data_IF_518308735618
#
_entry.id   IF_518308735618
#
_cell.length_a   1.000
_cell.length_b   1.000
_cell.length_c   1.000
_cell.angle_alpha   90.00
_cell.angle_beta   90.00
_cell.angle_gamma   90.00
#
_symmetry.space_group_name_H-M   'P 1'
#
loop_
_entity.id
_entity.type
_entity.pdbx_description
1 polymer ?
#
# COMPACT_ATOMS: atom_id res chain seq x y z
N UNK A 1 -5.04 20.21 16.74
CA UNK A 1 -4.77 18.91 16.48
C UNK A 1 -5.79 17.95 17.36
N UNK A 2 -6.71 17.69 16.42
CA UNK A 2 -7.69 16.82 16.81
C UNK A 2 -6.94 15.46 18.17
N UNK A 3 -7.56 14.82 19.24
CA UNK A 3 -7.58 14.00 19.67
C UNK A 3 -7.69 12.64 19.00
N UNK A 4 -7.38 12.24 17.56
CA UNK A 4 -7.90 11.10 16.91
C UNK A 4 -6.89 10.19 17.55
N UNK A 5 -7.44 9.03 18.30
CA UNK A 5 -6.80 7.27 18.66
C UNK A 5 -7.06 6.80 17.05
N UNK A 6 -6.93 7.50 16.17
CA UNK A 6 -7.04 7.12 14.85
C UNK A 6 -5.35 5.90 14.24
N UNK A 7 -5.46 4.76 14.11
CA UNK A 7 -4.42 4.74 13.79
C UNK A 7 -3.99 5.31 12.43
N UNK A 8 -2.67 5.00 12.51
CA UNK A 8 -2.31 5.69 11.49
C UNK A 8 -2.42 5.02 10.00
N UNK A 9 -2.50 5.84 8.72
CA UNK A 9 -3.32 5.26 8.09
C UNK A 9 -2.37 4.08 7.13
N UNK A 10 -0.79 4.04 7.42
CA UNK A 10 0.07 2.68 7.48
C UNK A 10 -0.46 1.66 8.29
N UNK A 11 -1.08 1.78 8.77
CA UNK A 11 -1.22 0.41 9.80
C UNK A 11 -2.37 0.15 9.27
N UNK A 12 -3.79 0.42 8.91
CA UNK A 12 -4.89 -0.08 8.00
C UNK A 12 -4.27 -0.39 6.49
N UNK A 13 -3.07 0.14 6.17
CA UNK A 13 -2.75 -0.43 4.88
C UNK A 13 -1.52 -1.81 5.00
N UNK A 14 -1.21 -1.89 7.02
CA UNK A 14 -0.31 -3.26 6.47
C UNK A 14 -1.50 -4.49 6.79
N UNK A 15 -3.13 -4.34 7.00
CA UNK A 15 -3.98 -5.52 7.12
C UNK A 15 -3.82 -6.08 5.80
N UNK A 16 -3.74 -5.21 4.85
CA UNK A 16 -3.90 -5.58 3.28
C UNK A 16 -2.84 -6.30 2.94
N UNK A 17 -1.61 -6.56 3.49
CA UNK A 17 -0.26 -7.17 2.93
C UNK A 17 -0.56 -8.57 3.06
N UNK A 18 -1.35 -9.17 4.37
CA UNK A 18 -1.89 -10.43 4.42
C UNK A 18 -2.29 -11.88 3.46
N UNK A 19 -2.80 -11.19 1.81
CA UNK A 19 -3.62 -11.04 0.38
C UNK A 19 -1.96 -11.63 -0.27
N UNK A 20 -2.27 -12.35 -1.33
CA UNK A 20 -1.48 -13.14 -2.26
C UNK A 20 -2.11 -12.06 -2.97
N UNK A 21 -0.73 -10.76 -3.55
CA UNK A 21 -0.90 -10.16 -4.98
C UNK A 21 -0.74 -10.92 -6.34
N UNK A 22 -1.29 -10.34 -7.44
CA UNK A 22 -0.20 -10.50 -8.41
C UNK A 22 -0.19 -8.87 -9.80
N UNK A 23 1.05 -8.94 -9.13
CA UNK A 23 1.51 -7.98 -10.41
C UNK A 23 2.04 -7.98 -11.65
N UNK A 24 1.26 -7.49 -12.67
CA UNK A 24 1.87 -7.53 -14.15
C UNK A 24 2.87 -7.36 -14.43
N UNK A 25 3.77 -7.59 -15.22
CA UNK A 25 5.64 -6.89 -15.61
C UNK A 25 6.08 -7.88 -17.31
N UNK A 26 5.35 -7.60 -17.65
CA UNK A 26 5.12 -8.01 -19.32
C UNK A 26 4.16 -8.94 -19.27
N UNK A 27 4.92 -10.45 -19.56
CA UNK A 27 4.41 -11.48 -19.90
C UNK A 27 4.56 -12.56 -18.46
N UNK A 28 4.96 -12.07 -17.66
CA UNK A 28 5.30 -12.48 -15.66
C UNK A 28 4.57 -11.49 -15.36
N UNK A 29 4.02 -12.34 -14.14
CA UNK A 29 3.45 -11.77 -12.98
C UNK A 29 4.94 -12.06 -11.49
N UNK A 30 4.98 -10.42 -11.12
CA UNK A 30 5.90 -10.82 -9.66
C UNK A 30 4.42 -11.10 -9.05
N UNK A 31 4.55 -11.91 -8.01
CA UNK A 31 3.47 -12.72 -6.88
C UNK A 31 3.78 -12.38 -5.48
N UNK A 32 3.13 -11.62 -5.27
CA UNK A 32 3.54 -10.86 -3.58
C UNK A 32 2.80 -11.38 -2.75
N UNK A 33 3.05 -11.71 -1.35
CA UNK A 33 2.68 -12.64 -0.56
C UNK A 33 2.92 -12.52 0.85
N UNK A 34 2.39 -12.94 1.66
CA UNK A 34 3.09 -13.09 3.69
C UNK A 34 3.88 -14.09 2.98
N UNK A 35 5.23 -13.66 3.75
CA UNK A 35 6.13 -14.27 3.85
C UNK A 35 5.96 -15.61 5.12
N UNK A 36 6.53 -16.81 5.49
CA UNK A 36 6.18 -18.09 6.06
C UNK A 36 6.28 -17.50 7.67
N UNK A 37 7.74 -17.02 7.51
CA UNK A 37 7.95 -16.70 8.78
C UNK A 37 7.87 -14.78 9.87
N UNK A 38 6.70 -14.37 8.46
CA UNK A 38 7.00 -13.08 8.89
C UNK A 38 5.41 -12.85 8.84
N UNK A 39 4.36 -12.51 9.44
CA UNK A 39 2.61 -12.14 8.61
C UNK A 39 2.73 -10.97 8.09
N UNK A 40 3.97 -9.99 8.14
CA UNK A 40 3.84 -8.73 7.90
C UNK A 40 4.81 -8.73 6.49
N UNK A 41 5.89 -9.48 6.70
CA UNK A 41 7.03 -9.51 5.87
C UNK A 41 6.31 -9.92 4.05
N UNK A 42 6.70 -9.21 2.83
CA UNK A 42 6.63 -9.68 1.52
C UNK A 42 7.20 -10.28 0.91
N UNK A 43 6.57 -11.56 0.76
CA UNK A 43 7.38 -12.33 -0.01
C UNK A 43 7.43 -12.11 -1.58
N UNK A 44 8.53 -12.36 -1.96
CA UNK A 44 7.87 -12.41 -3.83
C UNK A 44 8.38 -13.61 -4.78
N UNK A 45 7.75 -13.91 -5.52
CA UNK A 45 7.93 -15.36 -6.83
C UNK A 45 7.54 -14.37 -7.80
N UNK A 46 8.28 -15.02 -9.03
CA UNK A 46 8.20 -14.58 -10.72
C UNK A 46 7.04 -15.84 -10.72
N UNK A 47 5.95 -15.54 -11.48
CA UNK A 47 5.24 -15.94 -12.21
C UNK A 47 5.45 -15.84 -13.78
N UNK A 48 6.11 -17.01 -14.36
CA UNK A 48 6.19 -17.28 -15.82
C UNK A 48 4.79 -17.72 -16.60
N UNK A 49 4.80 -17.10 -18.16
CA UNK A 49 3.51 -17.26 -18.30
C UNK A 49 3.15 -18.60 -18.68
N UNK A 50 4.24 -20.30 -18.20
CA UNK A 50 3.77 -21.42 -18.48
C UNK A 50 3.62 -21.77 -17.35
N UNK A 51 3.31 -20.86 -15.84
CA UNK A 51 2.69 -20.99 -14.80
C UNK A 51 3.70 -21.76 -13.86
N UNK A 52 5.02 -21.53 -13.86
CA UNK A 52 5.76 -21.71 -13.08
C UNK A 52 6.27 -21.10 -12.05
N UNK A 53 6.39 -20.66 -10.56
CA UNK A 53 6.77 -20.11 -9.86
C UNK A 53 8.06 -20.29 -9.40
N UNK A 54 8.66 -19.45 -9.40
CA UNK A 54 10.11 -19.43 -9.21
C UNK A 54 10.97 -18.43 -8.10
N UNK A 55 11.53 -18.96 -7.41
CA UNK A 55 11.95 -18.13 -6.35
C UNK A 55 13.54 -17.53 -6.58
N UNK A 56 13.28 -16.56 -7.41
CA UNK A 56 14.49 -15.47 -7.97
C UNK A 56 14.88 -14.86 -6.87
N UNK A 57 15.72 -15.06 -6.35
CA UNK A 57 16.62 -14.32 -5.04
C UNK A 57 16.90 -12.89 -5.09
N UNK A 58 17.03 -12.34 -6.11
CA UNK A 58 16.87 -10.82 -6.51
C UNK A 58 15.62 -9.78 -6.23
N UNK A 59 14.60 -10.70 -6.33
CA UNK A 59 13.06 -10.44 -6.04
C UNK A 59 12.57 -10.00 -4.38
N UNK A 60 14.12 -11.01 -3.85
CA UNK A 60 13.94 -10.98 -2.34
C UNK A 60 14.84 -9.99 -1.59
N UNK A 61 15.71 -9.99 -2.09
CA UNK A 61 17.05 -8.96 -1.83
C UNK A 61 16.81 -7.02 -1.66
N UNK A 62 17.15 -6.68 -0.70
CA UNK A 62 16.82 -5.04 -0.76
C UNK A 62 15.32 -4.52 0.14
N UNK A 63 14.14 -5.79 0.30
CA UNK A 63 13.05 -5.56 0.45
C UNK A 63 13.05 -5.60 2.30
N UNK A 64 13.55 -5.43 3.17
CA UNK A 64 13.36 -5.66 4.34
C UNK A 64 12.38 -4.12 4.87
N UNK A 65 11.45 -4.83 5.48
CA UNK A 65 10.64 -3.77 6.55
C UNK A 65 9.08 -3.74 5.91
N UNK A 66 8.96 -4.27 4.55
CA UNK A 66 7.79 -4.16 3.79
C UNK A 66 6.85 -4.49 4.36
N UNK A 67 5.60 -3.86 4.60
CA UNK A 67 4.30 -4.20 5.35
C UNK A 67 3.21 -4.30 3.88
N UNK A 68 3.30 -3.60 2.77
CA UNK A 68 2.34 -3.77 1.73
C UNK A 68 3.08 -3.59 0.12
N UNK A 69 2.91 -3.98 -0.48
CA UNK A 69 3.20 -3.56 -2.04
C UNK A 69 1.64 -2.83 -2.70
N UNK A 70 2.08 -1.69 -2.70
CA UNK A 70 1.05 -0.07 -3.43
C UNK A 70 1.27 -0.73 -5.15
N UNK A 71 1.94 -1.26 -5.36
CA UNK A 71 2.27 -0.87 -7.27
C UNK A 71 3.84 -1.57 -7.50
N UNK A 72 3.21 -2.07 -8.56
CA UNK A 72 5.19 -2.61 -9.63
C UNK A 72 4.38 -2.55 -10.72
N UNK A 73 5.36 -1.95 -11.27
CA UNK A 73 5.65 -1.36 -13.12
C UNK A 73 7.03 -1.83 -14.14
N UNK A 74 6.59 -2.58 -15.39
CA UNK A 74 8.08 -2.82 -15.36
C UNK A 74 7.75 -3.89 -16.77
N UNK A 75 8.73 -4.44 -16.64
CA UNK A 75 8.88 -5.98 -17.95
C UNK A 75 9.76 -6.81 -17.53
N UNK A 76 9.38 -8.01 -17.06
CA UNK A 76 10.87 -8.28 -16.79
C UNK A 76 11.87 -8.85 -17.72
N UNK A 77 12.76 -9.36 -18.42
CA UNK A 77 13.96 -9.38 -17.23
C UNK A 77 14.83 -7.70 -17.14
N UNK A 78 13.53 -6.79 -17.87
CA UNK A 78 14.35 -5.05 -17.83
C UNK A 78 13.74 -4.86 -16.41
N UNK A 79 14.38 -3.63 -16.57
CA UNK A 79 14.06 -2.81 -14.94
C UNK A 79 12.72 -2.84 -14.77
N UNK A 80 12.26 -3.49 -13.14
CA UNK A 80 11.25 -2.94 -12.68
C UNK A 80 10.75 -2.27 -11.87
N UNK A 81 9.85 -1.80 -11.11
CA UNK A 81 9.79 -0.64 -10.24
C UNK A 81 8.59 -0.92 -9.41
N UNK A 82 8.88 -0.68 -7.99
CA UNK A 82 7.95 -0.93 -6.91
C UNK A 82 8.14 0.41 -5.95
N UNK A 83 6.23 0.31 -5.86
CA UNK A 83 6.46 1.15 -4.62
C UNK A 83 5.31 0.52 -3.50
N UNK A 84 5.99 0.72 -2.06
CA UNK A 84 5.67 -0.48 -1.39
C UNK A 84 5.01 1.19 0.37
N UNK A 85 4.78 0.14 0.95
CA UNK A 85 4.65 1.04 2.44
C UNK A 85 5.86 -0.02 2.78
N UNK A 86 6.53 0.58 3.66
CA UNK A 86 7.45 0.07 4.86
C UNK A 86 6.98 0.24 6.13
N UNK A 87 7.18 -0.81 7.15
CA UNK A 87 7.35 -0.12 7.94
C UNK A 87 8.31 -0.52 9.28
N UNK A 88 8.77 -0.06 10.33
CA UNK A 88 9.73 -0.57 11.43
C UNK A 88 8.57 -1.27 12.66
N UNK A 89 7.46 -1.78 12.26
CA UNK A 89 6.74 -1.62 13.56
C UNK A 89 6.02 0.00 14.05
N UNK A 90 6.41 0.82 14.15
CA UNK A 90 5.86 1.99 14.84
C UNK A 90 5.62 2.92 13.96
N UNK A 91 5.91 3.44 12.45
CA UNK A 91 6.07 4.48 11.98
C UNK A 91 6.12 3.85 10.34
N UNK A 92 4.96 3.95 9.68
CA UNK A 92 4.97 3.50 8.03
C UNK A 92 5.39 4.51 7.29
N UNK A 93 6.19 4.56 6.33
CA UNK A 93 6.57 5.18 5.26
C UNK A 93 6.83 4.58 3.75
N UNK A 94 6.45 5.09 2.55
CA UNK A 94 6.69 4.66 1.77
C UNK A 94 7.69 4.69 0.90
N UNK A 95 8.03 3.91 0.17
CA UNK A 95 9.42 3.86 -0.47
C UNK A 95 9.09 3.55 -2.07
N UNK A 96 10.16 3.82 -2.60
CA UNK A 96 9.68 3.11 -4.55
C UNK A 96 11.07 2.97 -4.93
N UNK A 97 11.69 1.80 -4.86
CA UNK A 97 12.49 0.81 -5.39
C UNK A 97 12.95 0.39 -7.02
N UNK A 98 13.81 0.07 -6.92
CA UNK A 98 14.03 -0.34 -8.78
C UNK A 98 14.88 -1.83 -8.55
N UNK A 99 13.99 -2.84 -9.38
CA UNK A 99 14.91 -4.24 -9.24
C UNK A 99 15.77 -4.09 -10.14
N UNK A 100 17.27 -4.75 -9.99
CA UNK A 100 18.34 -4.62 -10.81
C UNK A 100 18.79 -5.75 -10.64
N UNK A 101 20.05 -6.20 -11.29
CA UNK A 101 20.91 -7.69 -11.22
C UNK A 101 20.74 -7.75 -9.85
N UNK A 102 21.34 -6.88 -9.05
CA UNK A 102 21.82 -7.12 -7.75
C UNK A 102 20.47 -7.04 -6.78
N UNK A 103 19.49 -6.66 -6.56
CA UNK A 103 18.21 -6.67 -6.05
C UNK A 103 17.43 -5.48 -5.99
N UNK A 104 16.56 -5.11 -5.53
CA UNK A 104 15.87 -4.28 -4.91
C UNK A 104 16.69 -2.82 -4.88
N UNK A 105 17.12 -1.98 -5.50
CA UNK A 105 17.82 -0.08 -4.87
C UNK A 105 16.60 0.47 -4.89
N UNK A 106 16.56 1.82 -3.68
CA UNK A 106 15.93 2.87 -3.65
C UNK A 106 16.36 3.75 -4.72
N UNK A 107 15.11 4.11 -5.43
CA UNK A 107 15.19 5.18 -6.53
C UNK A 107 16.06 6.28 -6.08
N UNK A 108 15.73 6.86 -4.98
CA UNK A 108 16.20 8.53 -4.62
C UNK A 108 16.04 8.36 -2.89
N UNK A 109 17.26 9.31 -2.16
CA UNK A 109 16.52 9.87 -0.90
C UNK A 109 15.40 10.83 -0.51
N UNK A 110 14.33 10.95 -1.16
CA UNK A 110 13.53 11.55 -1.35
C UNK A 110 12.24 10.13 -1.12
N UNK A 111 12.15 9.23 -1.35
CA UNK A 111 11.57 8.00 -1.46
C UNK A 111 10.60 7.95 -0.21
N UNK A 112 10.96 8.25 1.20
CA UNK A 112 10.47 8.72 2.47
C UNK A 112 8.85 9.87 2.51
N UNK A 113 8.82 10.34 1.52
CA UNK A 113 8.01 11.56 1.39
C UNK A 113 6.81 11.42 0.73
N UNK A 114 6.83 10.36 -0.42
CA UNK A 114 5.93 10.19 -1.51
C UNK A 114 4.94 9.06 -2.05
N UNK A 115 3.80 8.53 -1.56
CA UNK A 115 3.15 7.47 -1.39
C UNK A 115 2.49 7.18 -2.76
N UNK A 116 3.08 6.03 -4.16
CA UNK A 116 2.65 6.10 -4.83
C UNK A 116 1.09 5.34 -4.86
N UNK A 117 0.60 6.01 -5.32
CA UNK A 117 -1.23 4.98 -5.30
C UNK A 117 -0.81 4.68 -7.48
N UNK A 118 -0.37 4.04 -7.63
CA UNK A 118 -0.70 3.46 -9.70
C UNK A 118 0.39 3.97 -9.93
N UNK A 119 0.76 3.13 -11.03
CA UNK A 119 2.56 3.42 -11.52
C UNK A 119 2.26 2.82 -12.63
N UNK A 120 2.29 3.66 -13.85
CA UNK A 120 1.97 3.11 -14.98
C UNK A 120 3.48 3.29 -15.89
N UNK A 121 3.86 2.21 -16.81
CA UNK A 121 4.29 3.20 -18.15
C UNK A 121 3.75 3.92 -18.82
N UNK A 122 4.52 5.06 -19.60
CA UNK A 122 3.91 6.05 -20.09
C UNK A 122 5.72 6.63 -21.02
N UNK A 123 4.87 7.68 -21.44
CA UNK A 123 5.55 8.16 -22.73
C UNK A 123 7.22 8.39 -22.81
N UNK A 124 7.67 7.85 -23.76
CA UNK A 124 9.40 7.06 -23.77
C UNK A 124 9.92 6.78 -22.71
N UNK A 125 9.28 5.63 -22.46
CA UNK A 125 10.35 4.54 -21.68
C UNK A 125 10.00 5.22 -20.37
N UNK A 126 9.06 6.10 -19.94
CA UNK A 126 8.98 7.08 -18.73
C UNK A 126 8.30 6.00 -17.92
N UNK A 127 8.07 6.00 -16.29
CA UNK A 127 7.25 5.40 -15.66
C UNK A 127 6.25 6.91 -14.73
N UNK A 128 5.24 6.90 -15.08
CA UNK A 128 4.35 7.88 -14.04
C UNK A 128 3.69 7.25 -12.81
N UNK A 129 3.39 8.05 -12.10
CA UNK A 129 2.79 7.79 -11.02
C UNK A 129 2.03 8.80 -10.31
N UNK A 130 1.15 8.67 -9.43
CA UNK A 130 -0.15 9.21 -9.05
C UNK A 130 0.65 9.39 -7.13
N UNK A 131 1.08 10.95 -6.78
CA UNK A 131 1.56 10.44 -5.41
C UNK A 131 1.53 11.47 -4.79
N UNK A 132 0.88 10.91 -3.12
CA UNK A 132 0.56 11.16 -2.45
C UNK A 132 1.93 11.84 -0.98
N UNK A 133 1.62 13.28 -0.30
CA UNK A 133 2.76 13.59 0.49
C UNK A 133 2.16 12.85 1.83
N UNK A 134 3.11 12.00 2.30
CA UNK A 134 2.68 10.88 3.12
C UNK A 134 2.73 12.22 4.56
N UNK A 135 3.59 13.24 5.01
CA UNK A 135 3.43 13.92 5.62
C UNK A 135 2.00 15.03 5.95
N UNK A 136 1.79 14.90 4.93
CA UNK A 136 0.71 16.07 4.79
C UNK A 136 -0.49 15.43 3.77
N UNK A 137 -1.21 14.42 3.80
CA UNK A 137 -2.13 13.48 2.73
C UNK A 137 -3.04 14.32 2.32
N UNK A 138 -3.74 14.53 3.68
CA UNK A 138 -4.81 15.80 4.22
C UNK A 138 -4.88 17.46 3.36
N UNK A 139 -3.33 17.90 3.83
CA UNK A 139 -3.06 19.28 3.16
C UNK A 139 -2.45 19.50 2.11
N UNK A 140 -2.00 18.28 0.85
CA UNK A 140 -1.72 18.74 -0.27
C UNK A 140 -2.00 18.00 -1.33
N UNK A 141 -2.86 18.11 -2.24
CA UNK A 141 -3.47 17.40 -3.73
C UNK A 141 -2.47 16.08 -3.97
N UNK A 142 -3.03 15.06 -4.75
CA UNK A 142 -1.66 14.34 -4.86
C UNK A 142 -1.30 14.78 -6.36
N UNK A 143 -0.04 14.72 -6.87
CA UNK A 143 0.64 15.58 -7.73
C UNK A 143 1.11 13.97 -9.07
N UNK A 144 1.09 14.41 -9.95
CA UNK A 144 2.31 13.29 -11.10
C UNK A 144 3.12 13.15 -10.41
N UNK A 145 4.19 12.22 -10.71
CA UNK A 145 5.99 11.75 -10.80
C UNK A 145 6.23 11.15 -11.39
N UNK A 146 7.56 10.92 -12.30
CA UNK A 146 7.46 10.99 -13.10
C UNK A 146 9.11 9.66 -12.46
N UNK A 147 9.45 8.98 -12.85
CA UNK A 147 10.26 8.08 -12.76
C UNK A 147 11.15 7.21 -14.11
N UNK A 148 12.88 7.35 -14.21
CA UNK A 148 13.77 7.73 -13.29
C UNK A 148 13.39 9.14 -13.05
N UNK A 149 14.23 10.19 -12.32
CA UNK A 149 13.85 11.33 -11.91
C UNK A 149 15.02 12.14 -12.69
N UNK A 150 14.58 12.92 -13.32
CA UNK A 150 15.28 13.96 -14.40
C UNK A 150 14.90 15.16 -14.90
N UNK A 151 15.15 16.01 -15.95
CA UNK A 151 14.37 16.53 -16.73
C UNK A 151 12.71 16.36 -16.18
N UNK A 152 12.25 16.97 -15.40
CA UNK A 152 10.39 16.90 -15.24
C UNK A 152 10.00 17.12 -16.81
N UNK A 153 9.03 15.98 -17.62
CA UNK A 153 8.41 16.79 -18.90
C UNK A 153 7.65 17.07 -18.38
N UNK A 154 6.76 17.89 -19.52
CA UNK A 154 5.34 18.45 -18.37
C UNK A 154 4.41 17.62 -18.24
N UNK A 155 3.65 17.13 -17.07
CA UNK A 155 3.16 16.60 -16.39
C UNK A 155 1.60 17.25 -16.36
N UNK A 156 0.38 16.58 -16.46
CA UNK A 156 -0.90 16.41 -16.33
C UNK A 156 -0.73 17.37 -15.04
N UNK A 157 -2.06 18.14 -14.46
CA UNK A 157 -2.70 18.43 -13.70
C UNK A 157 -3.85 17.81 -12.90
N UNK A 158 -4.55 17.55 -11.90
CA UNK A 158 -5.69 16.92 -11.82
C UNK A 158 -6.65 18.24 -11.70
N UNK A 159 -7.74 18.25 -11.92
CA UNK A 159 -8.68 19.65 -11.74
C UNK A 159 -8.68 19.84 -9.93
N UNK A 160 -8.83 20.80 -9.83
CA UNK A 160 -8.70 21.56 -8.48
C UNK A 160 -10.23 21.23 -7.77
N UNK A 161 -10.11 21.32 -6.83
CA UNK A 161 -11.69 21.64 -6.17
C UNK A 161 -12.20 22.56 -6.17
N UNK A 162 -13.85 22.60 -7.03
CA UNK A 162 -14.60 23.53 -7.86
C UNK A 162 -14.84 24.51 -6.86
N UNK A 163 -15.04 24.46 -5.87
CA UNK A 163 -14.97 26.07 -4.60
C UNK A 163 -14.05 26.50 -3.43
N UNK A 164 -13.30 27.35 -4.36
CA UNK A 164 -12.23 27.75 -3.71
C UNK A 164 -12.63 28.59 -2.11
N UNK A 165 -14.01 28.77 -1.89
CA UNK A 165 -14.55 29.70 -1.03
C UNK A 165 -15.22 28.43 -0.05
N UNK A 166 -15.57 27.36 -0.44
CA UNK A 166 -15.61 26.61 0.63
C UNK A 166 -14.02 25.57 1.43
N UNK A 167 -14.23 25.72 2.92
CA UNK A 167 -13.09 24.67 2.89
C UNK A 167 -12.87 23.45 2.41
N UNK A 168 -12.32 22.93 1.75
CA UNK A 168 -12.45 21.66 1.10
C UNK A 168 -12.14 20.75 2.18
N UNK A 169 -13.14 19.68 1.97
CA UNK A 169 -13.16 18.57 3.21
C UNK A 169 -11.67 18.07 3.25
N UNK A 170 -10.97 17.13 4.71
CA UNK A 170 -9.87 17.14 4.60
C UNK A 170 -9.42 16.46 3.50
N UNK A 171 -7.94 16.06 2.73
CA UNK A 171 -8.08 15.15 1.90
C UNK A 171 -8.32 15.82 0.42
N UNK A 172 -9.18 16.88 0.36
CA UNK A 172 -10.21 17.49 -1.03
C UNK A 172 -9.87 18.44 -1.85
N UNK A 173 -8.66 18.45 -1.67
CA UNK A 173 -7.81 19.70 -2.15
C UNK A 173 -8.05 19.38 -4.13
N UNK A 174 -8.14 18.67 -4.68
CA UNK A 174 -8.66 17.81 -6.28
C UNK A 174 -10.31 17.82 -5.88
N UNK A 175 -11.02 18.33 -7.36
CA UNK A 175 -12.58 17.26 -7.97
C UNK A 175 -12.60 15.93 -7.21
N UNK A 176 -11.16 15.29 -7.47
CA UNK A 176 -11.50 13.35 -7.40
C UNK A 176 -10.33 13.35 -6.15
N UNK A 177 -10.92 12.78 -4.91
CA UNK A 177 -10.17 11.75 -4.13
C UNK A 177 -9.84 10.08 -4.89
N UNK A 178 -8.67 9.96 -5.49
CA UNK A 178 -8.27 9.06 -6.56
C UNK A 178 -8.12 8.23 -5.86
N UNK A 179 -8.75 7.04 -6.36
CA UNK A 179 -8.24 5.47 -5.65
C UNK A 179 -7.33 4.68 -6.90
N UNK A 180 -7.55 5.10 -7.97
CA UNK A 180 -6.48 4.25 -9.14
C UNK A 180 -5.80 5.64 -10.02
N UNK A 181 -4.98 4.93 -10.74
CA UNK A 181 -4.13 5.27 -12.04
C UNK A 181 -3.54 4.80 -13.10
N UNK A 182 -4.10 5.10 -13.94
CA UNK A 182 -3.32 4.23 -15.33
C UNK A 182 -2.98 5.13 -16.13
N UNK A 183 -2.06 4.50 -16.98
CA UNK A 183 -1.17 5.43 -17.96
C UNK A 183 -0.76 4.62 -19.41
N UNK A 184 -0.59 5.23 -20.00
CA UNK A 184 -0.29 4.24 -21.80
C UNK A 184 1.41 4.89 -21.95
N UNK A 185 1.80 4.43 -22.78
CA UNK A 185 2.77 4.60 -23.38
C UNK A 185 2.73 5.65 -24.51
N UNK A 186 1.60 5.90 -24.88
CA UNK A 186 1.52 6.82 -25.33
C UNK A 186 1.46 8.13 -25.28
N UNK A 187 0.97 8.32 -23.93
CA UNK A 187 0.95 9.42 -23.48
C UNK A 187 -0.05 9.64 -22.94
N UNK A 188 -1.20 8.77 -22.80
CA UNK A 188 -2.17 9.16 -21.92
C UNK A 188 -2.26 8.73 -20.65
N UNK A 189 -3.21 9.37 -19.84
CA UNK A 189 -3.43 9.62 -18.54
C UNK A 189 -4.54 9.11 -18.28
N UNK A 190 -5.07 8.38 -17.00
CA UNK A 190 -6.44 7.91 -16.68
C UNK A 190 -6.40 7.95 -14.77
N UNK A 191 -7.67 8.80 -14.36
CA UNK A 191 -7.49 8.96 -12.89
C UNK A 191 -9.04 9.24 -12.64
N UNK A 192 -8.93 7.87 -11.92
CA UNK A 192 -10.46 7.23 -11.61
C UNK A 192 -10.63 7.50 -10.07
N UNK A 193 -11.90 7.71 -9.15
CA UNK A 193 -11.77 8.35 -7.95
C UNK A 193 -13.15 8.67 -7.59
N UNK A 194 -13.80 9.06 -6.25
CA UNK A 194 -14.47 9.51 -5.63
C UNK A 194 -14.68 11.05 -5.69
N UNK A 195 -15.33 11.89 -5.98
CA UNK A 195 -15.47 13.15 -6.42
C UNK A 195 -15.34 13.35 -4.75
N UNK A 196 -14.52 15.05 -4.37
CA UNK A 196 -15.00 15.78 -3.19
C UNK A 196 -15.70 16.51 -3.15
N UNK A 197 -17.27 16.18 -2.46
CA UNK A 197 -18.26 16.83 -2.22
C UNK A 197 -19.31 16.14 -1.08
N UNK A 198 -20.11 16.81 -1.05
CA UNK A 198 -20.97 15.69 -0.34
C UNK A 198 -21.34 14.44 -1.11
N UNK A 199 -21.64 13.28 0.37
CA UNK A 199 -21.79 11.75 -0.03
C UNK A 199 -21.98 11.88 -1.44
N UNK A 200 -23.36 11.86 -1.86
CA UNK A 200 -24.29 11.66 -3.15
C UNK A 200 -23.88 11.79 -4.61
N UNK A 201 -22.22 12.24 -4.66
CA UNK A 201 -22.03 12.70 -5.97
C UNK A 201 -21.40 11.75 -7.26
N UNK A 202 -21.20 11.41 -7.86
CA UNK A 202 -20.79 10.35 -8.97
C UNK A 202 -19.88 10.26 -8.93
N UNK A 203 -18.75 9.10 -9.00
CA UNK A 203 -17.49 8.93 -9.23
C UNK A 203 -17.26 9.66 -10.18
N UNK A 204 -15.78 9.46 -10.29
CA UNK A 204 -15.54 10.56 -12.14
C UNK A 204 -14.32 10.08 -12.16
N UNK A 205 -13.81 10.18 -13.43
CA UNK A 205 -12.83 9.61 -14.29
C UNK A 205 -12.14 10.94 -15.22
N UNK A 206 -11.24 11.13 -14.89
CA UNK A 206 -10.23 12.22 -15.45
C UNK A 206 -9.58 11.42 -16.43
N UNK A 207 -9.65 12.10 -17.26
CA UNK A 207 -8.17 11.45 -18.76
C UNK A 207 -7.75 12.33 -19.39
N UNK A 208 -6.54 12.36 -19.83
CA UNK A 208 -5.04 13.41 -20.62
C UNK A 208 -5.05 13.01 -21.52
N UNK A 209 -5.36 13.71 -22.83
CA UNK A 209 -4.29 12.89 -23.84
C UNK A 209 -3.31 13.56 -24.05
N UNK A 210 -2.02 12.51 -25.07
CA UNK A 210 -0.45 13.26 -24.45
C UNK A 210 -0.38 14.50 -24.76
N UNK A 211 0.41 15.07 -23.90
CA UNK A 211 0.30 16.70 -23.76
C UNK A 211 -0.30 17.62 -23.17
N UNK A 212 -1.94 16.76 -22.54
CA UNK A 212 -2.82 17.71 -22.35
C UNK A 212 -2.33 17.92 -20.59
N UNK A 213 -2.20 19.17 -20.31
CA UNK A 213 -2.58 19.62 -19.05
C UNK A 213 -3.39 19.60 -18.13
N UNK A 214 -4.87 19.63 -18.80
CA UNK A 214 -5.73 19.63 -18.41
C UNK A 214 -6.60 18.47 -18.58
N UNK A 215 -7.50 18.14 -17.51
CA UNK A 215 -8.19 16.59 -17.66
C UNK A 215 -9.37 16.91 -18.54
N UNK A 216 -10.04 16.13 -19.11
CA UNK A 216 -11.46 15.71 -19.64
C UNK A 216 -12.24 14.70 -18.40
N UNK A 217 -13.67 15.57 -18.00
CA UNK A 217 -14.02 14.70 -16.65
C UNK A 217 -15.30 13.62 -17.42
N UNK A 218 -15.25 12.31 -17.26
CA UNK A 218 -16.43 11.66 -17.57
C UNK A 218 -17.32 11.31 -15.94
N UNK A 219 -18.30 11.54 -15.79
CA UNK A 219 -19.24 11.32 -14.68
C UNK A 219 -19.36 9.92 -14.55
N UNK A 220 -19.60 9.21 -13.23
CA UNK A 220 -19.90 7.77 -13.85
C UNK A 220 -21.30 7.68 -12.90
N UNK A 221 -22.21 7.72 -13.20
CA UNK A 221 -23.51 7.61 -13.05
C UNK A 221 -23.82 6.35 -12.21
N UNK A 222 -24.41 6.30 -11.12
CA UNK A 222 -25.50 4.80 -11.11
C UNK A 222 -24.28 4.23 -9.78
N UNK A 223 -23.01 5.10 -9.33
CA UNK A 223 -22.18 4.54 -8.36
C UNK A 223 -23.03 5.06 -6.51
N UNK A 224 -23.18 3.63 -5.78
CA UNK A 224 -23.87 3.83 -4.82
C UNK A 224 -22.30 5.08 -3.63
N UNK A 225 -23.56 5.99 -3.43
CA UNK A 225 -22.95 6.94 -2.33
C UNK A 225 -22.14 6.33 -1.16
N UNK A 226 -22.65 5.42 -0.46
CA UNK A 226 -22.33 4.66 0.43
C UNK A 226 -20.96 3.94 0.78
N UNK A 227 -19.95 4.11 2.19
CA UNK A 227 -19.18 3.71 2.53
C UNK A 227 -17.74 4.50 1.85
N UNK A 228 -16.76 4.75 2.87
CA UNK A 228 -15.20 5.17 3.20
C UNK A 228 -14.16 4.44 2.92
N UNK A 229 -14.94 3.13 2.41
CA UNK A 229 -13.43 2.09 2.32
C UNK A 229 -12.98 2.02 0.97
N UNK A 230 -11.44 1.90 1.03
CA UNK A 230 -10.31 1.83 0.22
C UNK A 230 -10.59 0.47 -0.61
N UNK A 231 -11.55 0.16 -0.94
CA UNK A 231 -11.88 -0.48 -1.91
C UNK A 231 -11.03 -1.02 -3.11
N UNK A 232 -10.13 -1.82 -3.02
CA UNK A 232 -8.97 -2.02 -4.09
C UNK A 232 -9.51 -1.93 -5.40
N UNK A 233 -9.59 -0.72 -6.35
CA UNK A 233 -10.04 0.05 -7.61
C UNK A 233 -8.84 -0.83 -8.55
N UNK A 234 -9.40 -1.77 -9.25
CA UNK A 234 -7.92 -1.63 -10.41
C UNK A 234 -8.60 -0.91 -11.86
N UNK A 235 -7.69 -0.98 -13.08
CA UNK A 235 -8.29 -0.60 -14.31
C UNK A 235 -7.20 -0.90 -14.98
N UNK A 236 -7.87 -1.09 -16.43
CA UNK A 236 -6.94 -2.22 -17.51
C UNK A 236 -7.62 -0.89 -18.99
N UNK A 237 -6.59 -0.95 -19.78
CA UNK A 237 -7.01 -0.46 -21.10
C UNK A 237 -7.16 -1.54 -22.03
N UNK A 238 -7.46 -1.60 -23.10
CA UNK A 238 -7.45 -2.05 -24.50
C UNK A 238 -6.93 -1.26 -25.72
N UNK A 239 -7.31 0.05 -25.41
CA UNK A 239 -7.23 1.29 -25.92
C UNK A 239 -7.13 2.20 -25.35
N UNK A 240 -6.86 3.90 -25.97
CA UNK A 240 -6.99 5.14 -25.31
C UNK A 240 -8.49 5.25 -25.31
N UNK A 241 -8.94 4.69 -25.60
CA UNK A 241 -10.56 4.70 -26.08
C UNK A 241 -11.32 3.75 -25.80
N UNK A 242 -10.84 2.86 -24.70
CA UNK A 242 -11.24 1.73 -24.36
C UNK A 242 -10.79 0.97 -22.50
N UNK A 243 -11.49 1.73 -21.86
CA UNK A 243 -10.75 1.08 -20.55
C UNK A 243 -11.88 0.50 -19.77
N UNK A 244 -11.65 -0.76 -18.77
CA UNK A 244 -12.53 -1.49 -18.12
C UNK A 244 -11.78 -1.30 -16.57
N UNK A 245 -12.66 -0.48 -15.11
CA UNK A 245 -12.42 -0.33 -13.86
C UNK A 245 -12.92 -1.23 -13.49
N UNK A 246 -12.41 -2.08 -12.01
CA UNK A 246 -13.62 -2.52 -11.46
C UNK A 246 -13.17 -1.49 -10.16
N UNK A 247 -14.42 -1.31 -9.40
CA UNK A 247 -14.77 -0.78 -8.59
C UNK A 247 -15.70 -1.07 -7.87
N UNK A 248 -15.54 -1.29 -6.16
CA UNK A 248 -17.11 -1.81 -5.20
C UNK A 248 -17.73 -2.96 -5.83
N UNK A 249 -17.04 -3.83 -6.42
CA UNK A 249 -18.25 -4.87 -6.95
C UNK A 249 -18.91 -4.63 -8.30
N UNK A 250 -18.63 -3.18 -9.06
CA UNK A 250 -19.20 -2.87 -10.41
C UNK A 250 -18.05 -2.81 -11.05
N UNK A 251 -18.28 -3.66 -12.55
CA UNK A 251 -17.27 -3.20 -13.39
C UNK A 251 -17.83 -2.07 -14.25
N UNK A 252 -16.72 -1.16 -14.60
CA UNK A 252 -17.20 0.12 -15.47
C UNK A 252 -16.49 0.03 -16.41
N UNK A 253 -16.90 0.46 -17.61
CA UNK A 253 -16.36 0.45 -19.23
C UNK A 253 -16.16 2.22 -19.30
N UNK A 254 -15.53 2.59 -19.99
CA UNK A 254 -15.00 3.65 -20.51
C UNK A 254 -14.96 3.46 -22.14
N UNK A 255 -15.79 4.07 -23.08
CA UNK A 255 -15.95 4.38 -24.65
C UNK A 255 -14.80 5.08 -25.17
N UNK A 256 -13.92 6.16 -24.03
CA UNK A 256 -13.52 6.94 -24.99
C UNK A 256 -14.23 8.50 -25.08
N UNK A 257 -15.67 8.50 -24.40
CA UNK A 257 -16.33 9.57 -24.62
C UNK A 257 -17.13 9.28 -22.71
N UNK A 258 -17.73 8.11 -22.48
CA UNK A 258 -18.31 8.11 -21.38
C UNK A 258 -18.15 6.88 -20.27
N UNK A 259 -17.95 6.71 -19.16
CA UNK A 259 -17.90 5.36 -18.41
C UNK A 259 -19.45 5.12 -18.27
N UNK A 260 -19.76 3.75 -18.28
CA UNK A 260 -21.12 2.91 -18.25
C UNK A 260 -20.74 1.81 -16.22
N UNK A 261 -21.59 1.81 -15.97
CA UNK A 261 -21.59 0.67 -15.23
C UNK A 261 -22.27 -0.52 -16.37
N UNK A 262 -21.28 -2.00 -16.10
CA UNK A 262 -21.64 -3.13 -16.34
C UNK A 262 -22.42 -3.92 -15.89
N UNK A 263 -23.72 -4.30 -15.46
CA UNK A 263 -24.49 -4.30 -14.60
C UNK A 263 -24.28 -6.34 -14.67
N UNK A 264 -23.68 -6.99 -15.28
CA UNK A 264 -23.92 -8.59 -15.31
C UNK A 264 -22.60 -8.80 -14.29
N UNK A 265 -21.87 -8.10 -14.56
CA UNK A 265 -20.26 -8.65 -13.56
C UNK A 265 -20.22 -8.07 -12.01
N UNK A 266 -20.32 -8.65 -10.91
CA UNK A 266 -19.84 -8.09 -9.90
C UNK A 266 -18.03 -8.71 -9.58
N UNK A 267 -17.69 -7.24 -10.16
CA UNK A 267 -16.44 -7.12 -10.42
C UNK A 267 -15.63 -6.75 -9.18
N UNK A 268 -14.57 -7.58 -8.88
CA UNK A 268 -13.61 -7.50 -7.87
C UNK A 268 -12.03 -7.24 -8.55
N UNK A 269 -11.78 -7.57 -9.53
CA UNK A 269 -10.57 -7.23 -10.66
C UNK A 269 -10.29 -7.77 -11.52
N UNK A 270 -9.73 -6.39 -12.68
CA UNK A 270 -9.94 -6.40 -14.07
C UNK A 270 -8.22 -6.50 -13.87
N UNK A 271 -7.93 -7.33 -15.54
CA UNK A 271 -6.90 -7.09 -15.90
C UNK A 271 -6.79 -7.42 -17.29
N UNK A 272 -6.12 -7.02 -18.39
CA UNK A 272 -5.97 -7.75 -19.58
C UNK A 272 -4.54 -8.38 -20.15
N UNK A 273 -4.73 -9.46 -21.11
CA UNK A 273 -3.57 -9.55 -21.61
C UNK A 273 -3.17 -8.58 -22.80
N UNK A 274 -1.75 -9.16 -23.32
CA UNK A 274 -1.39 -7.75 -24.07
C UNK A 274 -2.09 -7.91 -25.73
N UNK A 275 -2.67 -8.66 -25.35
CA UNK A 275 -3.44 -9.08 -26.92
C UNK A 275 -4.78 -8.17 -27.12
N UNK A 276 -5.14 -7.74 -26.02
CA UNK A 276 -6.43 -7.03 -25.19
C UNK A 276 -7.58 -7.97 -25.46
N UNK A 277 -7.50 -9.39 -24.61
CA UNK A 277 -8.45 -10.02 -23.91
C UNK A 277 -8.63 -9.38 -22.45
N UNK A 278 -9.92 -8.95 -22.13
CA UNK A 278 -10.38 -8.38 -21.05
C UNK A 278 -10.66 -9.92 -20.01
N UNK A 279 -10.05 -9.82 -18.48
CA UNK A 279 -10.53 -10.80 -17.88
C UNK A 279 -10.72 -10.00 -16.16
N UNK A 280 -11.67 -10.73 -15.74
CA UNK A 280 -12.77 -10.46 -14.71
C UNK A 280 -12.49 -10.97 -13.28
N UNK A 281 -12.56 -11.20 -12.09
CA UNK A 281 -13.02 -11.54 -11.01
C UNK A 281 -14.06 -11.14 -10.48
N UNK A 282 -14.80 -12.66 -9.79
CA UNK A 282 -16.53 -12.23 -9.80
C UNK A 282 -16.69 -13.56 -8.68
N UNK A 283 -16.34 -13.11 -7.52
CA UNK A 283 -16.99 -14.18 -6.36
C UNK A 283 -15.86 -15.40 -6.98
N UNK A 284 -17.13 -16.71 -7.17
CA UNK A 284 -16.80 -17.56 -7.97
C UNK A 284 -16.35 -17.80 -9.24
N UNK A 285 -16.52 -17.05 -9.80
CA UNK A 285 -16.22 -16.94 -11.00
C UNK A 285 -15.33 -15.83 -11.66
N UNK A 286 -14.25 -16.20 -12.80
CA UNK A 286 -13.83 -15.38 -13.62
C UNK A 286 -14.54 -14.98 -15.18
N UNK A 287 -14.83 -14.14 -15.44
CA UNK A 287 -14.96 -13.34 -16.92
C UNK A 287 -13.80 -13.27 -17.74
N UNK A 288 -14.40 -13.25 -18.47
CA UNK A 288 -13.65 -13.47 -20.29
C UNK A 288 -14.31 -12.16 -21.05
N UNK A 289 -13.20 -11.22 -21.46
CA UNK A 289 -14.30 -10.73 -22.91
C UNK A 289 -12.75 -10.88 -23.36
N UNK A 290 -13.06 -11.54 -25.17
CA UNK A 290 -12.11 -11.70 -26.13
C UNK A 290 -11.58 -10.51 -26.45
N UNK A 291 -10.61 -9.96 -27.22
CA UNK A 291 -10.57 -8.92 -27.85
C UNK A 291 -11.81 -8.53 -29.18
N UNK A 292 -12.02 -7.30 -29.38
CA UNK A 292 -12.91 -6.88 -30.48
C UNK A 292 -14.63 -7.45 -29.95
N UNK A 293 -15.47 -7.53 -30.73
CA UNK A 293 -17.05 -7.89 -30.28
C UNK A 293 -17.31 -8.81 -29.51
N UNK A 294 -16.87 -9.09 -28.49
CA UNK A 294 -16.69 -10.34 -27.97
C UNK A 294 -17.73 -10.47 -27.48
N UNK A 295 -18.47 -11.86 -26.63
CA UNK A 295 -19.21 -11.84 -25.39
C UNK A 295 -18.48 -11.99 -24.46
N UNK A 296 -18.98 -11.49 -23.20
CA UNK A 296 -18.73 -12.13 -21.77
C UNK A 296 -18.47 -13.83 -21.80
N UNK A 297 -17.65 -14.45 -21.33
CA UNK A 297 -17.73 -15.77 -21.51
C UNK A 297 -17.69 -16.13 -19.82
N UNK A 298 -18.43 -17.29 -19.14
CA UNK A 298 -18.34 -16.85 -17.73
C UNK A 298 -16.92 -18.16 -17.42
N UNK A 299 -16.55 -18.23 -16.61
CA UNK A 299 -15.23 -19.75 -16.18
C UNK A 299 -14.96 -20.11 -14.86
N UNK A 300 -15.84 -21.04 -14.69
CA UNK A 300 -16.12 -21.82 -13.16
C UNK A 300 -14.69 -22.14 -12.38
N UNK A 301 -14.56 -20.95 -11.17
CA UNK A 301 -13.37 -21.69 -10.03
C UNK A 301 -13.66 -23.09 -9.66
N UNK A 302 -12.55 -23.74 -8.81
CA UNK A 302 -12.46 -24.73 -8.45
C UNK A 302 -13.79 -24.54 -7.16
N UNK A 303 -14.66 -25.68 -6.91
CA UNK A 303 -15.55 -26.12 -5.53
C UNK A 303 -14.96 -25.47 -4.28
N UNK A 304 -15.41 -23.86 -3.49
CA UNK A 304 -15.15 -23.37 -2.37
C UNK A 304 -13.67 -22.44 -2.72
N UNK A 305 -13.07 -22.44 -4.11
CA UNK A 305 -12.43 -21.40 -4.47
C UNK A 305 -12.86 -20.09 -4.73
N UNK A 306 -12.30 -19.05 -4.39
CA UNK A 306 -12.55 -17.35 -4.66
C UNK A 306 -11.31 -16.83 -5.31
N UNK A 307 -12.35 -16.45 -6.41
CA UNK A 307 -11.15 -15.29 -7.09
C UNK A 307 -10.54 -14.04 -7.03
N UNK A 308 -9.81 -13.52 -6.29
CA UNK A 308 -9.15 -12.42 -5.37
C UNK A 308 -8.36 -12.11 -6.29
N UNK A 309 -7.59 -12.04 -6.59
CA UNK A 309 -6.28 -11.22 -7.62
C UNK A 309 -6.24 -12.63 -8.77
N UNK A 310 -6.33 -11.46 -10.25
CA UNK A 310 -5.86 -12.08 -11.42
C UNK A 310 -5.02 -11.48 -12.08
N UNK A 311 -4.07 -12.57 -12.82
CA UNK A 311 -2.72 -11.77 -14.28
C UNK A 311 -3.36 -12.52 -15.64
N UNK A 312 -3.70 -12.38 -16.70
CA UNK A 312 -3.34 -12.86 -17.43
C UNK A 312 -2.07 -12.65 -18.28
N UNK A 313 -1.16 -13.85 -18.94
CA UNK A 313 -0.06 -13.44 -19.28
C UNK A 313 -0.49 -13.28 -21.05
N UNK A 314 -1.43 -13.81 -21.87
CA UNK A 314 -2.28 -13.85 -22.94
C UNK A 314 -3.50 -14.62 -23.22
N UNK A 315 -4.12 -14.39 -24.36
CA UNK A 315 -5.35 -14.27 -24.75
C UNK A 315 -5.87 -16.12 -24.29
N UNK A 316 -5.29 -16.90 -23.95
CA UNK A 316 -5.68 -18.30 -23.71
C UNK A 316 -5.44 -18.91 -22.53
N UNK A 317 -4.96 -18.00 -21.91
CA UNK A 317 -4.81 -18.38 -19.92
C UNK A 317 -4.52 -16.89 -19.16
N UNK A 318 -5.31 -17.22 -18.28
CA UNK A 318 -5.56 -16.66 -16.94
C UNK A 318 -5.26 -17.29 -15.60
N UNK A 319 -4.03 -16.50 -14.76
CA UNK A 319 -3.74 -16.61 -13.40
C UNK A 319 -4.59 -16.32 -12.07
N UNK A 320 -5.25 -17.07 -11.54
CA UNK A 320 -5.99 -16.01 -10.36
C UNK A 320 -5.30 -16.93 -8.92
N UNK A 321 -5.41 -16.28 -8.35
CA UNK A 321 -4.98 -16.19 -6.54
C UNK A 321 -6.36 -15.53 -5.68
N UNK A 322 -6.28 -16.64 -4.55
CA UNK A 322 -7.17 -16.98 -3.89
C UNK A 322 -7.29 -17.93 -3.01
N UNK A 323 -7.76 -17.48 -1.43
CA UNK A 323 -7.72 -18.67 -0.54
C UNK A 323 -6.31 -19.50 -0.43
N UNK A 324 -5.37 -18.35 -0.87
CA UNK A 324 -4.07 -18.76 -0.31
C UNK A 324 -3.48 -19.81 -1.50
N UNK A 325 -4.40 -19.76 -2.43
CA UNK A 325 -4.00 -20.77 -3.87
C UNK A 325 -3.37 -19.96 -4.91
N UNK A 326 -3.02 -20.84 -6.05
CA UNK A 326 -2.95 -19.95 -7.30
C UNK A 326 -3.46 -20.90 -8.45
N UNK A 327 -4.83 -20.25 -8.88
CA UNK A 327 -5.54 -21.08 -10.24
C UNK A 327 -4.77 -20.96 -11.63
N UNK A 328 -4.31 -21.49 -12.45
CA UNK A 328 -4.41 -21.64 -13.79
C UNK A 328 -5.84 -21.97 -15.11
N UNK A 329 -6.36 -20.84 -15.29
CA UNK A 329 -7.65 -21.76 -16.16
C UNK A 329 -7.03 -20.76 -17.57
N UNK A 330 -7.49 -21.40 -18.18
CA UNK A 330 -7.33 -21.09 -20.68
C UNK A 330 -8.48 -21.95 -20.89
N UNK A 331 -8.30 -21.22 -21.84
CA UNK A 331 -9.01 -21.81 -23.25
C UNK A 331 -7.78 -22.94 -24.26
N UNK A 332 -8.37 -23.71 -25.02
CA UNK A 332 -9.66 -24.73 -25.08
C UNK A 332 -9.57 -26.09 -23.75
N UNK A 333 -10.43 -26.56 -23.66
CA UNK A 333 -10.95 -27.16 -22.11
C UNK A 333 -10.42 -28.29 -21.71
N UNK A 334 -9.33 -28.85 -22.58
CA UNK A 334 -9.08 -30.36 -22.14
C UNK A 334 -8.19 -30.23 -20.81
N UNK A 335 -8.15 -29.45 -19.86
CA UNK A 335 -7.46 -29.72 -18.64
C UNK A 335 -7.74 -29.57 -17.75
N UNK A 336 -9.46 -28.70 -17.59
CA UNK A 336 -9.75 -27.86 -16.51
C UNK A 336 -8.93 -26.86 -15.53
N UNK A 337 -8.81 -26.40 -14.40
CA UNK A 337 -8.20 -25.80 -13.56
C UNK A 337 -6.95 -26.00 -13.11
N UNK A 338 -5.74 -26.00 -13.11
CA UNK A 338 -4.80 -26.50 -12.24
C UNK A 338 -4.14 -26.00 -11.31
N UNK A 339 -4.09 -26.49 -10.30
CA UNK A 339 -4.10 -25.76 -8.75
C UNK A 339 -2.54 -26.10 -8.63
N UNK A 340 -2.16 -24.95 -8.01
CA UNK A 340 -0.59 -24.66 -7.83
C UNK A 340 -1.17 -24.12 -6.19
N UNK A 341 0.03 -24.98 -5.31
CA UNK A 341 0.10 -24.14 -3.68
C UNK A 341 1.26 -23.53 -3.74
N UNK A 342 0.76 -22.53 -3.45
CA UNK A 342 1.70 -21.44 -2.90
C UNK A 342 2.79 -21.60 -1.88
N UNK A 343 4.17 -22.05 -2.21
CA UNK A 343 5.14 -22.40 -1.54
C UNK A 343 5.82 -21.27 -1.04
N UNK A 344 6.15 -20.22 0.19
CA UNK A 344 6.81 -19.15 0.11
C UNK A 344 8.12 -19.80 0.64
N UNK A 345 8.94 -18.94 0.11
CA UNK A 345 10.60 -19.17 0.90
C UNK A 345 10.37 -18.43 2.07
N UNK A 346 11.33 -18.98 2.87
CA UNK A 346 11.30 -18.71 4.29
C UNK A 346 12.27 -18.00 4.84
N UNK A 347 12.39 -16.93 3.86
CA UNK A 347 13.51 -16.14 3.05
C UNK A 347 13.44 -14.82 4.01
N UNK A 348 12.59 -14.33 4.49
CA UNK A 348 12.11 -12.90 5.06
C UNK A 348 13.12 -12.90 6.15
N UNK A 349 13.72 -11.86 6.15
CA UNK A 349 14.78 -11.32 7.29
C UNK A 349 14.11 -11.35 8.53
N UNK A 350 13.80 -12.20 9.86
CA UNK A 350 12.85 -11.80 11.30
C UNK A 350 11.70 -11.34 10.54
N UNK A 351 11.01 -11.94 11.50
CA UNK A 351 9.75 -11.29 11.80
C UNK A 351 9.48 -10.28 12.21
N UNK A 352 9.08 -8.84 11.27
CA UNK A 352 8.41 -7.50 11.61
C UNK A 352 7.36 -7.99 12.49
N UNK A 353 7.35 -7.58 14.02
CA UNK A 353 6.20 -8.02 15.00
C UNK A 353 5.57 -6.39 14.98
N UNK A 354 4.52 -5.68 14.28
CA UNK A 354 4.22 -4.72 14.50
C UNK A 354 3.62 -4.61 15.66
N UNK A 355 4.24 -3.90 16.94
CA UNK A 355 3.44 -3.18 18.02
C UNK A 355 2.37 -3.14 17.65
N UNK A 356 1.05 -3.84 18.23
CA UNK A 356 -0.63 -3.09 18.34
C UNK A 356 -0.66 -2.16 18.88
N UNK A 357 -1.43 -1.37 19.21
CA UNK A 357 -2.05 -0.18 20.26
C UNK A 357 -2.54 -1.37 21.31
N UNK A 358 -1.78 -1.14 22.93
CA UNK A 358 -2.03 -1.55 23.73
C UNK A 358 -3.61 -1.34 23.83
N UNK A 359 -4.21 -2.69 24.26
CA UNK A 359 -5.45 -3.06 24.85
C UNK A 359 -5.27 -3.42 26.50
N UNK A 360 -6.08 -3.17 27.59
CA UNK A 360 -6.55 -3.68 28.78
C UNK A 360 -6.06 -5.18 29.23
N UNK A 361 -6.13 -6.12 28.60
CA UNK A 361 -5.56 -7.48 28.35
C UNK A 361 -4.13 -7.64 28.09
N UNK A 362 -3.30 -6.54 27.54
CA UNK A 362 -2.16 -6.46 27.25
C UNK A 362 -1.32 -6.69 28.32
N UNK A 363 -0.63 -8.23 27.83
CA UNK A 363 0.51 -8.88 29.12
C UNK A 363 1.78 -8.20 29.26
N UNK A 364 2.50 -7.43 28.31
CA UNK A 364 3.43 -6.61 28.48
C UNK A 364 2.68 -4.93 27.81
N UNK A 365 2.58 -4.31 28.47
CA UNK A 365 2.12 -2.55 27.54
C UNK A 365 3.66 -2.07 27.72
N UNK A 366 3.75 -1.64 26.74
CA UNK A 366 5.35 -0.84 26.18
C UNK A 366 4.79 0.73 25.66
N UNK A 367 5.43 1.63 26.86
CA UNK A 367 5.46 3.18 26.14
C UNK A 367 6.37 3.50 24.92
N UNK A 368 6.52 3.69 24.25
CA UNK A 368 7.31 4.32 23.12
C UNK A 368 7.38 5.82 23.22
N UNK A 369 8.39 6.25 23.51
CA UNK A 369 8.90 7.33 24.12
C UNK A 369 9.96 8.20 22.98
N UNK A 370 10.64 7.66 22.48
CA UNK A 370 11.25 8.78 21.22
C UNK A 370 12.08 7.25 20.43
N UNK A 371 12.05 7.80 19.08
CA UNK A 371 13.16 6.61 18.29
C UNK A 371 14.51 7.49 18.35
N UNK A 372 15.46 6.80 18.38
CA UNK A 372 16.96 7.82 17.72
C UNK A 372 17.03 7.81 16.39
N UNK A 373 17.98 8.88 16.42
CA UNK A 373 18.58 8.87 15.25
C UNK A 373 19.72 8.56 14.67
N UNK A 374 20.23 8.28 13.61
CA UNK A 374 21.50 8.65 13.40
C UNK A 374 22.42 8.94 13.96
N UNK A 375 22.58 10.06 14.81
CA UNK A 375 23.46 10.73 15.70
C UNK A 375 23.34 10.46 17.44
N UNK A 376 22.47 9.93 17.56
CA UNK A 376 21.92 10.05 19.17
C UNK A 376 23.01 8.78 19.79
N UNK A 377 23.68 9.31 20.61
CA UNK A 377 24.73 8.68 20.89
C UNK A 377 24.28 6.98 21.63
N UNK A 378 24.54 6.08 21.46
CA UNK A 378 24.19 4.76 22.50
C UNK A 378 24.08 5.39 23.83
N UNK A 379 24.59 5.62 24.35
CA UNK A 379 25.01 6.13 25.86
C UNK A 379 24.22 7.26 26.19
N UNK A 380 23.15 8.29 25.38
CA UNK A 380 22.31 8.72 25.28
C UNK A 380 21.37 8.36 26.64
N UNK A 381 21.07 9.84 27.75
CA UNK A 381 20.56 9.62 28.92
C UNK A 381 19.14 10.25 28.77
N UNK A 382 18.83 10.57 28.11
CA UNK A 382 17.02 11.20 27.81
C UNK A 382 17.09 12.52 29.12
N UNK A 383 17.54 13.70 29.04
CA UNK A 383 17.53 14.43 30.24
C UNK A 383 16.14 15.16 30.17
N UNK A 384 15.29 15.38 29.00
CA UNK A 384 13.79 15.96 29.09
C UNK A 384 13.23 15.24 29.99
N UNK A 385 13.23 13.29 29.61
CA UNK A 385 12.03 12.57 29.78
C UNK A 385 12.69 12.57 31.46
N UNK A 386 14.12 12.32 32.20
CA UNK A 386 14.18 12.28 33.40
C UNK A 386 13.58 13.51 34.06
N UNK A 387 13.72 14.89 33.64
CA UNK A 387 13.28 16.14 34.21
C UNK A 387 11.43 15.56 34.18
N UNK A 388 11.11 15.51 33.06
CA UNK A 388 9.84 15.23 33.50
C UNK A 388 9.22 14.21 34.36
N UNK A 389 9.99 13.04 34.05
CA UNK A 389 9.47 11.98 35.04
C UNK A 389 9.44 12.32 37.13
N UNK A 390 10.65 13.14 36.95
CA UNK A 390 10.82 13.32 38.37
C UNK A 390 10.02 13.98 39.09
N UNK A 391 9.73 13.18 40.20
CA UNK A 391 8.84 13.43 41.56
C UNK A 391 7.57 12.10 41.14
N UNK A 392 7.33 11.29 40.11
CA UNK A 392 6.58 10.69 39.56
C UNK A 392 6.65 9.31 40.70
N UNK A 393 6.19 9.35 41.47
CA UNK A 393 6.30 8.18 42.00
C UNK A 393 5.34 6.92 41.94
N UNK A 394 4.22 7.44 41.42
CA UNK A 394 2.88 6.24 39.95
C UNK A 394 3.71 5.84 39.43
N UNK A 395 4.74 5.95 38.65
CA UNK A 395 5.63 5.26 37.85
C UNK A 395 6.41 3.93 38.63
N UNK A 396 6.19 3.83 39.76
CA UNK A 396 7.11 2.47 40.40
C UNK A 396 6.38 1.58 39.21
N UNK A 397 7.77 0.70 39.81
CA UNK A 397 7.66 -0.61 38.76
C UNK A 397 7.76 -0.23 37.24
N UNK A 398 7.87 0.69 36.69
CA UNK A 398 7.95 1.45 35.40
C UNK A 398 9.60 1.00 34.93
N UNK A 399 9.85 -0.04 33.69
CA UNK A 399 11.74 -0.13 33.76
C UNK A 399 11.39 0.82 32.18
N UNK A 400 12.51 1.58 32.36
CA UNK A 400 12.93 2.34 31.21
C UNK A 400 13.97 1.78 30.67
N UNK A 401 13.70 1.36 29.39
CA UNK A 401 15.16 0.93 27.97
C UNK A 401 15.04 1.44 27.20
N UNK A 402 16.34 0.93 26.74
CA UNK A 402 16.21 1.14 25.08
C UNK A 402 16.01 0.11 24.67
N UNK A 403 15.75 -0.11 23.20
CA UNK A 403 15.60 -1.28 22.60
C UNK A 403 15.29 -1.55 21.07
N UNK A 404 15.58 -2.68 20.54
CA UNK A 404 16.11 -2.37 19.00
C UNK A 404 14.56 -3.08 18.61
N UNK A 405 14.33 -2.71 17.33
CA UNK A 405 13.00 -3.27 16.86
C UNK A 405 13.33 -2.98 14.86
N UNK A 406 13.38 -3.96 14.44
CA UNK A 406 13.66 -3.87 13.31
C UNK A 406 14.73 -3.13 12.74
N UNK A 407 16.09 -3.26 13.38
CA UNK A 407 17.28 -2.79 13.09
C UNK A 407 17.18 -1.08 13.82
N UNK A 408 15.95 -0.55 14.28
CA UNK A 408 16.48 0.57 14.90
C UNK A 408 16.17 0.78 15.99
N UNK A 409 16.36 1.46 16.93
CA UNK A 409 16.68 1.70 18.57
C UNK A 409 15.50 2.97 18.70
N UNK A 410 15.14 2.17 20.26
CA UNK A 410 14.17 3.37 20.72
C UNK A 410 14.37 3.31 21.91
N UNK A 411 13.89 4.96 22.72
CA UNK A 411 13.75 4.65 24.13
C UNK A 411 12.06 4.57 24.27
N UNK A 412 11.88 4.03 25.45
CA UNK A 412 10.94 3.41 25.74
C UNK A 412 10.54 3.30 27.74
N UNK A 413 9.38 2.64 28.17
CA UNK A 413 9.30 1.74 29.21
C UNK A 413 8.47 1.04 29.17
N UNK A 414 8.78 -0.44 29.64
CA UNK A 414 7.84 -1.17 30.38
C UNK A 414 7.01 -0.76 31.53
N UNK A 415 5.63 -0.99 31.29
CA UNK A 415 4.93 -0.60 32.21
C UNK A 415 3.96 -1.58 33.36
N UNK A 416 3.76 -1.43 34.30
CA UNK A 416 3.08 -2.72 35.03
C UNK A 416 1.82 -2.60 34.55
N UNK A 417 1.05 -2.07 33.76
CA UNK A 417 -0.59 -2.18 33.35
C UNK A 417 -0.32 -0.92 32.22
N UNK A 418 -1.46 -1.37 31.47
CA UNK A 418 -2.42 -0.61 30.75
C UNK A 418 -2.66 0.90 30.75
N UNK A 419 -2.99 1.06 32.36
CA UNK A 419 -3.39 2.14 32.68
C UNK A 419 -2.42 3.75 33.35
N UNK A 420 -1.43 2.50 34.00
CA UNK A 420 0.44 3.50 33.94
C UNK A 420 0.25 3.70 33.05
N UNK A 421 0.39 2.83 31.79
CA UNK A 421 1.05 3.55 30.44
C UNK A 421 0.23 4.19 29.56
N UNK A 422 -0.84 4.14 29.62
CA UNK A 422 -1.48 5.64 29.44
C UNK A 422 -1.59 6.70 30.17
N UNK A 423 -1.29 6.63 31.37
CA UNK A 423 -0.90 8.23 32.14
C UNK A 423 0.35 8.54 31.88
N UNK A 424 1.46 7.65 31.48
CA UNK A 424 3.05 7.82 31.02
C UNK A 424 2.96 8.53 29.60
N UNK A 425 2.18 7.67 28.92
CA UNK A 425 2.14 8.51 27.43
C UNK A 425 1.77 9.87 27.35
N UNK A 426 0.71 10.14 28.14
CA UNK A 426 -0.30 11.79 28.27
C UNK A 426 0.52 12.17 28.89
N UNK A 427 1.70 12.09 30.66
CA UNK A 427 2.20 12.65 30.83
C UNK A 427 3.57 13.27 29.78
N UNK A 428 4.59 12.53 29.72
CA UNK A 428 5.39 13.03 28.37
C UNK A 428 4.96 13.74 27.40
N UNK A 429 4.09 13.70 27.00
CA UNK A 429 3.49 14.59 25.33
C UNK A 429 2.69 15.71 26.19
N UNK A 430 2.70 16.10 27.30
CA UNK A 430 2.77 17.35 28.32
C UNK A 430 3.96 17.68 28.37
N UNK A 431 4.72 17.21 29.20
CA UNK A 431 5.82 17.65 29.89
C UNK A 431 7.08 18.07 28.55
N UNK A 432 6.96 17.41 27.68
CA UNK A 432 7.98 17.37 26.37
C UNK A 432 7.56 17.75 25.04
N UNK A 433 7.85 18.91 24.82
CA UNK A 433 7.76 19.69 23.66
C UNK A 433 8.09 18.62 22.30
N UNK A 434 6.46 18.18 21.64
CA UNK A 434 7.36 18.04 20.48
C UNK A 434 7.73 15.69 19.97
N UNK A 435 7.55 15.53 21.51
CA UNK A 435 7.11 14.30 22.21
C UNK A 435 5.34 13.81 21.59
N UNK A 436 6.32 12.48 21.36
CA UNK A 436 4.71 11.57 20.27
C UNK A 436 4.59 10.49 20.93
N UNK A 437 4.21 10.28 22.56
CA UNK A 437 4.69 8.70 23.11
C UNK A 437 3.39 8.26 22.50
N UNK A 438 3.60 6.65 22.26
CA UNK A 438 2.43 5.28 22.07
C UNK A 438 2.38 4.51 23.15
N UNK A 439 1.51 3.85 23.15
CA UNK A 439 1.44 3.20 24.02
C UNK A 439 0.96 1.75 23.54
N UNK A 440 1.66 1.01 23.36
CA UNK A 440 1.82 -0.58 22.73
C UNK A 440 1.53 -1.57 23.01
N UNK A 441 1.31 -2.88 22.75
CA UNK A 441 1.24 -4.11 23.38
C UNK A 441 2.69 -4.33 22.90
N UNK A 442 3.61 -5.30 23.32
CA UNK A 442 5.22 -5.09 22.68
C UNK A 442 6.32 -5.92 23.36
N UNK A 443 6.96 -6.85 22.97
CA UNK A 443 8.29 -7.18 23.38
C UNK A 443 9.25 -6.83 22.73
N UNK A 444 9.95 -6.02 22.55
CA UNK A 444 11.02 -5.81 21.72
C UNK A 444 12.40 -6.13 22.45
N UNK A 445 13.66 -6.20 22.20
CA UNK A 445 14.61 -6.46 21.95
C UNK A 445 15.66 -5.67 23.15
N UNK A 446 15.37 -5.61 24.28
CA UNK A 446 15.97 -4.98 25.56
C UNK A 446 17.71 -4.71 25.18
N UNK A 447 18.36 -3.47 24.37
CA UNK A 447 19.65 -3.71 24.64
C UNK A 447 20.21 -2.76 25.79
N UNK A 448 19.30 -1.99 26.36
CA UNK A 448 20.01 -2.01 27.68
C UNK A 448 18.55 -1.27 28.68
N UNK A 449 18.97 -1.28 30.20
CA UNK A 449 18.02 -0.51 30.95
C UNK A 449 18.76 1.46 31.23
N UNK A 450 17.58 1.84 31.64
CA UNK A 450 18.06 3.15 31.79
C UNK A 450 17.67 3.34 33.54
N UNK A 451 18.34 3.06 34.70
CA UNK A 451 17.40 2.94 35.98
C UNK A 451 17.33 3.88 36.41
N UNK A 452 16.22 4.57 36.54
CA UNK A 452 15.89 5.90 36.62
C UNK A 452 15.37 6.03 38.55
N UNK A 453 16.28 6.64 39.30
CA UNK A 453 15.82 6.92 40.16
C UNK A 453 14.21 8.16 40.06
N UNK A 454 13.48 8.00 40.18
CA UNK A 454 12.09 8.50 40.03
C UNK A 454 12.07 9.78 41.18
N UNK A 455 12.33 9.46 42.28
CA UNK A 455 12.74 11.19 42.67
C UNK A 455 13.62 12.09 42.77
N UNK A 456 15.05 12.20 42.05
CA UNK A 456 15.61 12.67 41.75
C UNK A 456 16.10 12.90 40.09
N UNK A 457 14.93 12.46 39.29
CA UNK A 457 15.66 12.00 37.92
C UNK A 457 16.47 11.73 37.27
N UNK A 458 17.53 11.51 38.11
CA UNK A 458 18.90 10.86 37.95
C UNK A 458 18.98 9.23 37.47
N UNK A 459 19.76 8.99 37.00
CA UNK A 459 20.22 7.91 36.20
C UNK A 459 21.18 7.30 37.29
N UNK A 460 20.39 6.55 38.20
CA UNK A 460 21.65 5.54 39.21
C UNK A 460 22.30 5.00 38.65
N UNK A 461 24.26 4.63 38.98
CA UNK A 461 24.69 3.77 38.44
C UNK A 461 25.11 2.54 38.97
#
# INVERSE_FOLDING_TARGET
>A
MSDTNEPSPFHEWARFGANVQLFPVGDHAIVSGPASNSPLGVAFLLLTPSGELKDEERLNRGMDGIAVVTGVVGEWPKPIYASYVASDGRVGWSETSRLDAKGWTRVLPEAKRWLHVGMSQWSNGRIISLAFDTWRIDDRPPTFRVLPVGTAPAVPKLMPYPNPKDPPPPRCRTNLAPTEMLALETGHVFVFGVPCGPSSTPGNLEWFAPGDARPRVALVAGLRPDEQEFARTTSVTRSAEEIYISHRGSLLRFDGEQVRVMPEIAAQRVTASAEGTVWVTAGDAVWRLPAGDGKWERLVMPEGARAEEIFAPNDARVFVAGGGKLYALGAPPEGGPTEHTLKWGQRARASLRLPVPAQSDCEQPFVLLYAFTKVTPDDYDFPLTRKAIRGQTWLDGARFVVTEDNGKRYFGAFTVDHAQGKRLAAHIQKQVKGAIPALLCASPQVLRELPLDLRTGEVVK
#
